data_IF_825907068216
#
_entry.id   IF_825907068216
#
_cell.length_a   1.000
_cell.length_b   1.000
_cell.length_c   1.000
_cell.angle_alpha   90.00
_cell.angle_beta   90.00
_cell.angle_gamma   90.00
#
_symmetry.space_group_name_H-M   'P 1'
#
loop_
_entity.id
_entity.type
_entity.pdbx_description
1 polymer ?
#
# COMPACT_ATOMS: atom_id res chain seq x y z
N UNK A 1 28.50 33.50 4.61
CA UNK A 1 27.45 33.14 5.82
C UNK A 1 27.17 32.06 5.63
N UNK A 2 27.32 31.13 6.51
CA UNK A 2 26.75 29.76 6.40
C UNK A 2 25.32 29.90 7.72
N UNK A 3 24.28 29.53 7.03
CA UNK A 3 22.71 29.59 7.68
C UNK A 3 22.66 28.46 8.23
N UNK A 4 22.44 28.88 9.25
CA UNK A 4 22.41 27.63 10.52
C UNK A 4 20.96 27.00 10.28
N UNK A 5 20.84 25.65 9.79
CA UNK A 5 19.27 25.45 9.94
C UNK A 5 18.94 25.20 11.27
N UNK A 6 17.81 25.94 12.01
CA UNK A 6 17.35 25.78 13.52
C UNK A 6 16.86 24.13 13.31
N UNK A 7 16.77 24.11 14.12
CA UNK A 7 16.38 22.13 14.61
C UNK A 7 14.55 22.29 15.01
N UNK A 8 14.38 21.57 13.83
CA UNK A 8 12.59 21.50 14.31
C UNK A 8 12.43 21.19 15.74
N UNK A 9 11.39 21.76 16.28
CA UNK A 9 11.41 21.47 17.72
C UNK A 9 10.04 20.27 17.41
N UNK A 10 9.99 19.09 17.99
CA UNK A 10 8.97 18.37 17.52
C UNK A 10 8.20 18.41 18.80
N UNK A 11 7.06 18.76 18.28
CA UNK A 11 5.91 18.63 18.61
C UNK A 11 5.54 17.31 19.64
N UNK A 12 5.45 16.96 20.57
CA UNK A 12 4.91 15.94 21.41
C UNK A 12 3.89 14.92 20.61
N UNK A 13 3.68 14.00 20.35
CA UNK A 13 2.84 13.25 19.96
C UNK A 13 1.73 12.99 21.38
N UNK A 14 0.35 13.30 21.22
CA UNK A 14 -0.25 12.84 22.08
C UNK A 14 -0.63 11.97 21.95
N UNK A 15 -1.09 11.11 23.60
CA UNK A 15 -1.84 9.95 23.79
C UNK A 15 -2.69 9.38 22.72
N UNK A 16 -3.62 9.98 22.38
CA UNK A 16 -4.28 9.19 21.01
C UNK A 16 -3.30 8.90 19.80
N UNK A 17 -2.31 9.91 19.49
CA UNK A 17 -1.25 9.29 18.26
C UNK A 17 -1.05 8.29 18.22
N UNK A 18 -0.14 7.76 19.65
CA UNK A 18 0.14 6.79 19.86
C UNK A 18 -0.31 5.35 19.89
N UNK A 19 -1.87 5.97 20.11
CA UNK A 19 -3.27 4.29 19.69
C UNK A 19 -3.37 3.97 18.17
N UNK A 20 -3.61 3.13 17.90
CA UNK A 20 -4.42 2.70 16.80
C UNK A 20 -5.69 3.51 16.75
N UNK A 21 -6.43 3.09 14.83
CA UNK A 21 -7.75 3.84 15.10
C UNK A 21 -8.92 3.06 15.92
N UNK A 22 -9.79 4.05 16.00
CA UNK A 22 -10.79 3.62 17.17
C UNK A 22 -11.51 2.21 15.68
N UNK A 23 -11.73 1.28 16.74
CA UNK A 23 -12.20 0.07 15.99
C UNK A 23 -13.54 0.10 14.46
N UNK A 24 -14.59 1.50 14.49
CA UNK A 24 -15.28 1.66 13.39
C UNK A 24 -14.93 2.34 12.57
N UNK A 25 -13.73 2.99 12.22
CA UNK A 25 -13.10 4.21 11.70
C UNK A 25 -11.73 2.64 10.88
N UNK A 26 -11.06 1.50 11.43
CA UNK A 26 -10.31 0.53 10.90
C UNK A 26 -11.09 -0.16 10.06
N UNK A 27 -12.39 -0.69 10.42
CA UNK A 27 -13.40 -1.09 9.84
C UNK A 27 -14.33 -0.93 8.51
N UNK A 28 -14.44 0.68 8.86
CA UNK A 28 -15.08 1.90 7.26
C UNK A 28 -13.80 1.44 6.56
N UNK A 29 -12.70 1.56 6.88
CA UNK A 29 -11.51 1.73 5.67
C UNK A 29 -11.43 0.26 4.95
N UNK A 30 -11.78 -0.91 5.65
CA UNK A 30 -11.40 -2.45 5.58
C UNK A 30 -12.47 -2.28 4.39
N UNK A 31 -13.29 -1.78 4.96
CA UNK A 31 -14.88 -2.34 4.09
C UNK A 31 -15.13 -1.84 2.71
N UNK A 32 -14.40 -0.15 2.81
CA UNK A 32 -14.10 0.10 1.34
C UNK A 32 -13.18 -0.28 0.34
N UNK A 33 -11.92 -0.88 1.10
CA UNK A 33 -11.09 -1.40 0.08
C UNK A 33 -11.90 -2.92 -0.40
N UNK A 34 -12.51 -3.58 0.31
CA UNK A 34 -12.85 -5.07 0.03
C UNK A 34 -14.00 -4.84 -1.12
N UNK A 35 -14.71 -3.70 -0.60
CA UNK A 35 -15.98 -3.79 -1.61
C UNK A 35 -15.54 -2.74 -2.93
N UNK A 36 -14.30 -2.39 -2.79
CA UNK A 36 -13.65 -2.20 -4.00
C UNK A 36 -13.48 -3.96 -5.25
N UNK A 37 -12.42 -4.41 -4.19
CA UNK A 37 -12.29 -5.58 -5.08
C UNK A 37 -13.35 -6.39 -5.52
N UNK A 38 -14.54 -6.63 -4.64
CA UNK A 38 -15.62 -7.03 -5.13
C UNK A 38 -16.28 -6.13 -5.97
N UNK A 39 -16.52 -4.96 -6.57
CA UNK A 39 -16.88 -4.13 -7.56
C UNK A 39 -16.35 -4.45 -8.63
N UNK A 40 -14.70 -4.67 -8.84
CA UNK A 40 -13.65 -4.97 -10.18
C UNK A 40 -13.91 -6.57 -10.50
N UNK A 41 -14.12 -7.35 -9.19
CA UNK A 41 -14.41 -8.68 -10.12
C UNK A 41 -15.61 -8.80 -10.54
N UNK A 42 -16.41 -7.97 -10.05
CA UNK A 42 -17.81 -7.86 -11.16
C UNK A 42 -17.53 -7.29 -12.26
N UNK A 43 -18.91 -6.65 -12.94
CA UNK A 43 -18.95 -5.76 -13.97
C UNK A 43 -18.87 -4.11 -13.75
N UNK A 44 -18.96 -3.71 -12.72
CA UNK A 44 -18.66 -2.46 -11.75
C UNK A 44 -17.44 -1.72 -11.55
N UNK A 45 -16.40 -2.02 -11.66
CA UNK A 45 -15.06 -1.61 -11.31
C UNK A 45 -15.26 0.18 -12.44
N UNK A 46 -14.30 0.49 -11.86
CA UNK A 46 -13.67 2.10 -12.06
C UNK A 46 -12.54 2.32 -12.14
N UNK A 47 -11.62 3.23 -12.23
CA UNK A 47 -10.28 3.59 -12.55
C UNK A 47 -10.23 4.39 -10.76
N UNK A 48 -11.06 4.69 -10.09
CA UNK A 48 -11.14 5.17 -9.24
C UNK A 48 -10.87 4.18 -8.34
N UNK A 49 -11.63 3.05 -8.54
CA UNK A 49 -11.89 1.77 -7.42
C UNK A 49 -10.54 1.09 -7.45
N UNK A 50 -9.90 0.83 -8.70
CA UNK A 50 -8.60 0.20 -8.73
C UNK A 50 -7.98 0.68 -7.74
N UNK A 51 -7.52 2.23 -8.34
CA UNK A 51 -6.52 3.61 -7.55
C UNK A 51 -6.88 3.08 -6.14
N UNK A 52 -7.52 2.69 -5.00
CA UNK A 52 -7.87 2.39 -3.91
C UNK A 52 -7.57 1.24 -3.58
N UNK A 53 -7.70 -0.02 -4.96
CA UNK A 53 -6.65 -1.04 -4.01
C UNK A 53 -5.00 -0.97 -4.77
N UNK A 54 -4.78 -0.12 -5.52
CA UNK A 54 -3.19 0.03 -6.13
C UNK A 54 -2.77 0.76 -4.63
N UNK A 55 -3.24 1.38 -3.78
CA UNK A 55 -3.23 2.57 -2.72
C UNK A 55 -3.29 1.57 -1.14
N UNK A 56 -4.17 1.19 -1.28
CA UNK A 56 -3.59 -0.26 0.05
C UNK A 56 -2.89 -0.61 -0.48
N UNK A 57 -2.33 -1.48 -1.53
CA UNK A 57 -1.32 -2.36 -1.50
C UNK A 57 0.08 -1.48 -1.76
N UNK A 58 0.60 -0.08 -1.76
CA UNK A 58 1.79 0.65 -1.27
C UNK A 58 1.77 0.36 0.53
N UNK A 59 0.79 1.02 0.67
CA UNK A 59 0.55 0.68 1.86
C UNK A 59 0.85 -0.51 2.49
N UNK A 60 0.69 -1.70 2.71
CA UNK A 60 0.64 -2.78 2.71
C UNK A 60 2.59 -2.98 2.63
N UNK A 61 2.82 -2.55 1.33
CA UNK A 61 4.06 -2.74 0.60
C UNK A 61 5.34 -2.02 1.76
N UNK A 62 4.96 -0.79 2.18
CA UNK A 62 5.32 0.28 3.33
C UNK A 62 5.70 -0.06 4.65
N UNK A 63 4.52 -0.90 4.74
CA UNK A 63 3.94 -1.69 6.64
C UNK A 63 4.85 -3.00 6.88
N UNK A 64 5.58 -3.85 5.46
CA UNK A 64 6.19 -4.95 5.91
C UNK A 64 7.13 -5.50 6.73
N UNK A 65 7.80 -4.41 7.57
CA UNK A 65 8.59 -4.15 8.64
C UNK A 65 7.48 -4.38 9.82
N UNK A 66 6.26 -3.67 9.84
CA UNK A 66 5.64 -3.41 10.83
C UNK A 66 5.19 -3.97 11.31
N UNK A 67 4.27 -5.34 10.06
CA UNK A 67 3.24 -5.97 10.25
C UNK A 67 3.67 -7.59 11.05
N UNK A 68 5.37 -8.13 10.70
CA UNK A 68 5.71 -9.43 11.73
C UNK A 68 5.00 -10.31 11.35
N UNK A 69 4.44 -10.47 9.68
CA UNK A 69 3.62 -11.69 9.05
C UNK A 69 3.89 -11.98 8.03
N UNK A 70 3.98 -13.64 8.51
CA UNK A 70 4.84 -14.56 7.57
C UNK A 70 4.47 -14.58 6.37
N UNK A 71 2.94 -14.08 6.65
CA UNK A 71 2.03 -15.04 5.00
C UNK A 71 1.98 -13.71 3.68
N UNK A 72 2.46 -12.48 3.78
CA UNK A 72 3.20 -10.96 3.46
C UNK A 72 4.38 -10.33 3.29
N UNK A 73 4.84 -10.72 1.69
CA UNK A 73 5.92 -10.97 1.43
C UNK A 73 6.36 -10.08 0.29
N UNK A 74 7.04 -9.19 -0.03
CA UNK A 74 7.76 -8.39 -0.73
C UNK A 74 7.27 -8.87 -2.12
N UNK A 75 7.72 -9.99 -2.29
CA UNK A 75 7.15 -10.67 -4.03
C UNK A 75 5.50 -10.53 -4.11
N UNK A 76 4.57 -11.14 -2.77
CA UNK A 76 3.23 -11.12 -2.81
C UNK A 76 3.17 -9.19 -3.48
N UNK A 77 3.62 -8.57 -2.68
CA UNK A 77 3.14 -6.79 -3.00
C UNK A 77 3.47 -6.99 -4.57
N UNK A 78 4.78 -7.51 -5.49
CA UNK A 78 5.22 -6.95 -6.60
C UNK A 78 4.04 -7.94 -7.40
N UNK A 79 3.64 -9.32 -7.11
CA UNK A 79 2.95 -10.01 -8.15
C UNK A 79 1.41 -8.80 -8.11
N UNK A 80 1.64 -8.96 -7.16
CA UNK A 80 -0.40 -7.88 -6.79
C UNK A 80 0.16 -6.40 -8.18
N UNK A 81 1.04 -6.19 -7.27
CA UNK A 81 1.32 -4.53 -8.36
C UNK A 81 1.39 -4.96 -9.91
N UNK A 82 1.82 -5.79 -10.46
CA UNK A 82 1.59 -6.75 -12.14
C UNK A 82 0.43 -6.59 -12.25
N UNK A 83 -0.32 -7.64 -11.50
CA UNK A 83 -1.88 -7.76 -11.44
C UNK A 83 -2.86 -6.30 -12.09
N UNK A 84 -2.39 -5.26 -11.00
CA UNK A 84 -3.37 -4.14 -11.23
C UNK A 84 -2.44 -3.61 -12.60
N UNK A 85 -1.55 -3.17 -12.71
CA UNK A 85 -1.04 -2.81 -14.07
C UNK A 85 -1.96 -3.79 -15.25
N UNK A 86 -1.67 -5.29 -15.56
CA UNK A 86 -2.02 -5.67 -16.59
C UNK A 86 -3.46 -5.00 -16.55
N UNK A 87 -4.24 -5.34 -14.82
CA UNK A 87 -6.34 -4.74 -14.99
C UNK A 87 -5.54 -3.29 -15.95
N UNK A 88 -5.19 -2.52 -15.59
CA UNK A 88 -4.96 -1.44 -16.08
C UNK A 88 -4.76 -1.32 -17.14
N UNK A 89 -3.91 -2.15 -17.87
CA UNK A 89 -3.18 -2.31 -19.36
C UNK A 89 -5.28 -2.87 -20.26
N UNK A 90 -5.76 -3.43 -19.54
CA UNK A 90 -6.86 -4.05 -19.97
C UNK A 90 -7.89 -2.98 -20.36
N UNK A 91 -7.57 -2.38 -19.24
CA UNK A 91 -9.06 -1.59 -19.11
C UNK A 91 -8.77 -0.14 -19.90
N UNK A 92 -7.54 -0.18 -20.58
CA UNK A 92 -7.27 0.89 -21.53
C UNK A 92 -7.80 0.31 -22.45
N UNK A 93 -7.66 -0.65 -23.01
CA UNK A 93 -8.35 -1.58 -24.04
C UNK A 93 -9.62 -1.56 -24.60
N UNK A 94 -10.32 -2.05 -23.56
CA UNK A 94 -11.50 -2.45 -23.68
C UNK A 94 -12.59 -1.38 -23.01
N UNK A 95 -12.53 -0.66 -21.96
CA UNK A 95 -12.76 0.55 -21.61
C UNK A 95 -13.65 -0.09 -20.05
N UNK A 96 -13.41 -1.34 -19.86
CA UNK A 96 -13.68 -2.09 -18.65
C UNK A 96 -12.93 -2.63 -18.20
N UNK A 97 -12.80 -2.16 -16.86
CA UNK A 97 -12.14 -1.79 -15.22
C UNK A 97 -12.47 -3.12 -14.86
N UNK A 98 -11.97 -4.19 -15.20
CA UNK A 98 -12.02 -5.91 -14.24
C UNK A 98 -11.20 -6.10 -14.19
N UNK A 99 -11.50 -7.03 -12.63
CA UNK A 99 -10.08 -8.07 -12.17
C UNK A 99 -10.70 -9.86 -13.06
N UNK A 100 -9.65 -10.35 -13.11
CA UNK A 100 -9.57 -12.18 -13.27
C UNK A 100 -9.90 -12.17 -12.19
N UNK A 101 -10.32 -13.99 -11.81
CA UNK A 101 -10.02 -14.74 -10.28
C UNK A 101 -8.74 -14.71 -10.32
N UNK A 102 -7.94 -14.63 -10.48
CA UNK A 102 -6.55 -14.91 -10.09
C UNK A 102 -5.91 -13.75 -8.88
N UNK A 103 -6.45 -12.56 -10.76
CA UNK A 103 -6.24 -11.09 -9.85
C UNK A 103 -6.18 -11.09 -8.37
N UNK A 104 -7.64 -11.18 -8.57
CA UNK A 104 -8.57 -10.80 -7.35
C UNK A 104 -8.19 -12.26 -5.83
N UNK A 105 -8.00 -13.18 -6.15
CA UNK A 105 -6.87 -13.74 -5.09
C UNK A 105 -5.84 -13.43 -4.68
N UNK A 106 -4.99 -12.94 -5.70
CA UNK A 106 -3.86 -12.02 -5.18
C UNK A 106 -4.32 -10.95 -4.15
N UNK A 107 -5.27 -9.97 -4.53
CA UNK A 107 -5.39 -8.42 -3.87
C UNK A 107 -6.40 -8.79 -2.98
N UNK A 108 -6.80 -9.99 -2.21
CA UNK A 108 -7.64 -10.39 -1.30
C UNK A 108 -6.46 -10.79 -0.43
N UNK A 109 -5.38 -11.43 -0.28
CA UNK A 109 -4.21 -11.73 0.50
C UNK A 109 -3.83 -10.17 1.16
N UNK A 110 -3.48 -9.27 0.44
CA UNK A 110 -2.83 -7.94 -0.21
C UNK A 110 -4.18 -7.52 1.55
N UNK A 111 -4.96 -7.49 0.80
CA UNK A 111 -6.59 -6.83 1.74
C UNK A 111 -6.47 -7.22 3.14
N UNK A 112 -6.28 -8.55 3.39
CA UNK A 112 -6.24 -9.00 5.10
C UNK A 112 -4.67 -8.72 5.39
N UNK A 113 -3.98 -8.17 4.66
CA UNK A 113 -3.13 -7.82 4.93
C UNK A 113 -2.87 -5.78 5.57
N UNK A 114 -3.47 -5.05 4.62
CA UNK A 114 -4.12 -3.53 4.85
C UNK A 114 -4.83 -4.63 5.95
N UNK A 115 -6.17 -4.60 6.15
CA UNK A 115 -7.03 -4.79 7.46
C UNK A 115 -5.98 -5.06 8.47
N UNK A 116 -4.74 -5.85 8.57
CA UNK A 116 -3.70 -5.76 9.77
C UNK A 116 -2.99 -4.45 10.13
N UNK A 117 -3.28 -4.37 8.73
CA UNK A 117 -1.92 -2.39 8.76
C UNK A 117 -3.32 -1.45 9.53
N UNK A 118 -4.25 -0.91 9.44
CA UNK A 118 -5.19 -0.19 9.75
C UNK A 118 -5.65 -0.66 11.32
N UNK A 119 -5.80 -1.74 11.47
CA UNK A 119 -6.41 -2.44 12.90
C UNK A 119 -5.10 -2.29 14.20
N UNK A 120 -3.95 -2.31 13.72
CA UNK A 120 -2.54 -2.15 14.51
C UNK A 120 -1.41 -1.65 14.85
N UNK A 121 -1.75 -0.85 13.79
CA UNK A 121 -0.65 0.29 13.43
C UNK A 121 -1.32 1.60 14.30
N UNK A 122 -0.11 2.11 14.96
CA UNK A 122 -0.66 3.53 15.24
C UNK A 122 -1.07 4.64 14.52
N UNK A 123 -1.84 5.66 15.16
CA UNK A 123 -2.55 6.53 14.13
C UNK A 123 -1.07 7.19 13.27
N UNK A 124 -0.57 7.79 14.38
CA UNK A 124 0.68 8.44 14.01
C UNK A 124 1.58 7.44 12.47
N UNK A 125 2.05 6.59 12.96
CA UNK A 125 2.62 5.67 12.44
C UNK A 125 1.80 5.37 10.64
N UNK A 126 0.46 4.85 10.45
CA UNK A 126 -0.08 5.05 9.45
C UNK A 126 -0.19 6.25 9.22
N UNK A 127 -0.37 7.23 9.31
CA UNK A 127 -0.13 8.76 8.89
C UNK A 127 1.00 9.02 8.34
N UNK A 128 2.74 8.53 8.88
CA UNK A 128 3.53 8.40 8.20
C UNK A 128 3.62 7.71 7.07
N UNK A 129 3.33 6.64 7.04
CA UNK A 129 3.49 5.65 6.06
C UNK A 129 2.33 6.37 4.72
N UNK A 130 1.11 6.94 4.94
CA UNK A 130 0.19 7.61 4.31
C UNK A 130 0.86 8.87 3.10
N UNK A 131 1.69 9.33 3.82
CA UNK A 131 2.33 10.54 3.05
C UNK A 131 3.38 9.96 2.38
N UNK A 132 3.80 8.88 2.31
CA UNK A 132 4.78 8.45 1.40
C UNK A 132 3.68 7.71 0.12
N UNK A 133 2.69 6.84 0.65
CA UNK A 133 1.61 6.62 -0.50
C UNK A 133 1.19 7.63 -1.43
N UNK A 134 0.78 8.70 -0.44
CA UNK A 134 0.61 9.89 -1.27
C UNK A 134 1.77 10.39 -2.40
N UNK A 135 2.86 10.46 -1.50
CA UNK A 135 3.72 11.11 -2.95
C UNK A 135 3.89 10.29 -4.13
N UNK A 136 3.94 8.52 -3.80
CA UNK A 136 4.07 7.95 -4.81
C UNK A 136 2.64 7.19 -5.71
N UNK A 137 1.85 8.20 -5.03
CA UNK A 137 0.56 8.51 -6.12
C UNK A 137 1.13 9.91 -6.84
N UNK A 138 1.67 10.69 -6.54
CA UNK A 138 1.52 11.88 -7.04
C UNK A 138 2.89 12.17 -8.32
N UNK A 139 3.88 11.03 -8.09
CA UNK A 139 4.80 10.56 -8.77
C UNK A 139 4.53 9.68 -10.07
N UNK A 140 3.41 9.38 -10.29
CA UNK A 140 2.45 8.98 -11.70
C UNK A 140 3.42 7.58 -12.14
N UNK A 141 4.59 6.73 -11.33
CA UNK A 141 5.61 6.25 -12.06
C UNK A 141 5.14 5.05 -11.56
N UNK A 142 4.94 3.87 -12.77
CA UNK A 142 4.34 3.03 -12.82
C UNK A 142 5.52 1.50 -12.49
N UNK A 143 5.03 0.59 -11.93
CA UNK A 143 6.07 -0.34 -11.46
C UNK A 143 6.84 0.02 -9.90
N UNK A 144 6.40 0.97 -9.17
CA UNK A 144 6.94 1.18 -7.78
C UNK A 144 7.74 0.48 -6.91
N UNK A 145 6.53 -0.66 -7.16
CA UNK A 145 7.01 -2.00 -5.88
C UNK A 145 7.79 -2.62 -6.20
N UNK A 146 7.89 -3.09 -7.44
CA UNK A 146 8.73 -3.55 -8.38
C UNK A 146 10.58 -2.98 -8.15
N UNK A 147 10.32 -1.76 -8.84
CA UNK A 147 11.80 -1.13 -8.48
C UNK A 147 12.05 -1.03 -7.23
N UNK A 148 11.15 -0.51 -5.96
CA UNK A 148 11.93 -0.56 -4.66
C UNK A 148 12.00 -2.01 -4.56
N UNK A 149 11.32 -3.08 -4.47
CA UNK A 149 11.94 -4.64 -4.32
C UNK A 149 13.49 -5.22 -5.02
N UNK A 150 13.77 -4.54 -6.27
CA UNK A 150 14.98 -4.67 -7.48
C UNK A 150 16.10 -4.04 -5.89
N UNK A 151 15.88 -2.78 -5.79
CA UNK A 151 16.82 -2.19 -5.49
C UNK A 151 17.27 -2.91 -3.73
N UNK A 152 16.06 -3.09 -2.75
CA UNK A 152 16.54 -3.51 -1.78
C UNK A 152 17.29 -5.02 -1.73
N UNK A 153 16.55 -5.93 -2.87
CA UNK A 153 17.65 -6.90 -3.13
C UNK A 153 19.02 -6.77 -4.01
N UNK A 154 19.52 -5.41 -4.36
CA UNK A 154 20.70 -5.37 -4.44
C UNK A 154 21.31 -5.09 -3.33
N UNK A 155 20.97 -3.82 -2.34
CA UNK A 155 21.51 -3.37 -1.05
C UNK A 155 21.76 -4.77 -0.04
N UNK A 156 20.57 -5.99 -0.13
CA UNK A 156 21.34 -7.01 0.78
C UNK A 156 22.01 -7.97 0.31
N UNK A 157 22.34 -8.21 -1.33
CA UNK A 157 23.42 -8.69 -1.85
C UNK A 157 25.00 -8.34 -1.24
N UNK A 158 25.07 -6.64 -1.71
CA UNK A 158 26.20 -5.73 -1.40
C UNK A 158 26.75 -6.14 0.34
N UNK A 159 25.56 -6.01 0.86
CA UNK A 159 25.99 -6.16 2.78
C UNK A 159 26.18 -7.29 2.89
N UNK A 160 25.59 -8.72 2.14
CA UNK A 160 26.31 -9.88 2.30
C UNK A 160 27.48 -10.54 1.91
N UNK A 161 28.31 -9.61 1.16
CA UNK A 161 29.47 -9.53 0.27
C UNK A 161 30.62 -9.05 1.09
N UNK A 162 30.29 -8.14 2.08
CA UNK A 162 31.11 -7.28 2.70
C UNK A 162 30.85 -7.80 4.44
#
# INVERSE_FOLDING_TARGET
>A
MKATKKPRRHVPLTREWLLPLPPAYARDISLKCHMALVALRGEYGSEALLLRLRTSLYLVFLALDDLNRADVSVELCVDAERALDASTARARQSGAWTLTEDEGALLERVLAANDACVDSLTRYRLTELWRHVCAFAASGEPKLVEHAAARMRTHRTEALAA
#
